data_IF_881917199808
#
_entry.id   IF_881917199808
#
_cell.length_a   1.000
_cell.length_b   1.000
_cell.length_c   1.000
_cell.angle_alpha   90.00
_cell.angle_beta   90.00
_cell.angle_gamma   90.00
#
_symmetry.space_group_name_H-M   'P 1'
#
loop_
_entity.id
_entity.type
_entity.pdbx_description
1 polymer ?
#
# COMPACT_ATOMS: atom_id res chain seq x y z
N UNK A 1 6.83 11.76 6.82
CA UNK A 1 6.55 10.62 6.71
C UNK A 1 6.07 9.28 7.62
N UNK A 2 4.30 10.22 8.01
CA UNK A 2 3.82 8.91 9.21
C UNK A 2 2.32 8.74 8.66
N UNK A 3 1.85 9.42 8.12
CA UNK A 3 0.12 9.38 7.55
C UNK A 3 0.51 8.00 6.87
N UNK A 4 1.09 7.58 6.13
CA UNK A 4 0.67 6.17 5.37
C UNK A 4 0.70 5.21 6.41
N UNK A 5 1.61 5.18 7.82
CA UNK A 5 2.02 4.17 8.53
C UNK A 5 0.27 4.42 9.34
N UNK A 6 0.54 5.34 9.69
CA UNK A 6 -1.26 5.68 10.66
C UNK A 6 -2.14 5.19 9.58
N UNK A 7 -2.55 5.37 8.46
CA UNK A 7 -3.35 4.54 7.27
C UNK A 7 -3.59 3.39 7.47
N UNK A 8 -2.14 2.46 7.40
CA UNK A 8 -1.75 1.10 7.72
C UNK A 8 -2.62 0.97 8.94
N UNK A 9 -2.18 1.02 10.01
CA UNK A 9 -2.74 1.09 11.33
C UNK A 9 -3.97 0.89 11.32
N UNK A 10 -4.65 1.72 11.05
CA UNK A 10 -6.13 2.21 10.69
C UNK A 10 -6.85 0.86 9.46
N UNK A 11 -6.42 -0.02 8.74
CA UNK A 11 -6.72 -1.22 8.04
C UNK A 11 -6.54 -1.82 8.67
N UNK A 12 -7.05 -3.24 8.98
CA UNK A 12 -7.23 -4.31 9.33
C UNK A 12 -6.58 -5.55 8.88
N UNK A 13 -5.11 -5.73 9.25
CA UNK A 13 -4.33 -6.79 8.25
C UNK A 13 -3.42 -5.73 7.44
N UNK A 14 -3.30 -4.75 7.27
CA UNK A 14 -2.29 -4.06 6.94
C UNK A 14 -1.07 -3.32 7.90
N UNK A 15 0.14 -3.80 7.96
CA UNK A 15 1.14 -3.94 8.58
C UNK A 15 1.98 -2.97 8.03
N UNK A 16 3.17 -2.28 8.29
CA UNK A 16 4.40 -1.99 8.39
C UNK A 16 4.96 -2.56 6.94
N UNK A 17 4.98 -4.01 6.67
CA UNK A 17 5.55 -5.19 6.51
C UNK A 17 5.02 -5.30 4.75
N UNK A 18 3.55 -5.39 5.15
CA UNK A 18 2.54 -5.74 4.19
C UNK A 18 2.92 -4.09 2.98
N UNK A 19 2.74 -3.27 3.83
CA UNK A 19 3.22 -1.76 2.55
C UNK A 19 4.63 -1.77 2.11
N UNK A 20 5.19 -2.17 2.71
CA UNK A 20 6.67 -2.24 2.45
C UNK A 20 6.35 -3.50 1.10
N UNK A 21 6.23 -4.60 1.31
CA UNK A 21 6.25 -5.14 0.02
C UNK A 21 5.01 -4.98 -0.98
N UNK A 22 3.95 -4.10 -0.46
CA UNK A 22 3.22 -3.57 -1.50
C UNK A 22 3.79 -2.18 -2.40
N UNK A 23 4.78 -1.56 -1.74
CA UNK A 23 5.50 -0.32 -2.31
C UNK A 23 6.37 -1.12 -3.10
N UNK A 24 7.23 -2.21 -2.53
CA UNK A 24 7.87 -2.61 -3.34
C UNK A 24 7.50 -3.44 -4.36
N UNK A 25 6.43 -3.48 -4.64
CA UNK A 25 5.83 -4.44 -6.04
C UNK A 25 5.28 -3.45 -7.13
N UNK A 26 4.91 -2.21 -6.44
CA UNK A 26 4.01 -1.12 -6.96
C UNK A 26 4.85 -0.02 -7.79
N UNK A 27 5.91 0.17 -6.83
CA UNK A 27 6.41 1.18 -7.14
C UNK A 27 8.62 0.86 -7.52
N UNK A 28 8.11 -0.60 -6.94
CA UNK A 28 9.97 -1.58 -7.39
C UNK A 28 11.18 -0.76 -6.24
N UNK A 29 10.25 0.26 -5.43
CA UNK A 29 11.29 1.30 -4.07
C UNK A 29 10.55 0.72 -3.06
N UNK A 30 11.57 0.73 -1.61
CA UNK A 30 10.91 0.29 -0.58
C UNK A 30 10.40 2.27 0.12
N UNK A 31 9.91 1.75 0.99
CA UNK A 31 8.57 3.04 1.23
C UNK A 31 9.06 4.06 1.64
N UNK A 32 10.39 3.55 2.46
CA UNK A 32 11.56 4.96 2.49
C UNK A 32 11.67 5.95 1.08
N UNK A 33 11.89 5.48 0.16
CA UNK A 33 12.21 6.07 -0.85
C UNK A 33 11.27 6.28 -1.91
N UNK A 34 10.13 6.56 -1.49
CA UNK A 34 9.15 7.22 -1.94
C UNK A 34 9.02 8.29 -2.20
N UNK A 35 8.66 8.77 -3.21
CA UNK A 35 8.24 10.54 -3.33
C UNK A 35 7.10 10.80 -2.91
N UNK A 36 6.80 12.06 -2.52
CA UNK A 36 5.59 12.43 -2.64
C UNK A 36 4.24 12.20 -3.56
N UNK A 37 4.91 12.07 -4.50
CA UNK A 37 3.90 11.36 -6.14
C UNK A 37 3.37 10.31 -5.75
N UNK A 38 4.07 9.38 -5.20
CA UNK A 38 4.02 7.74 -4.96
C UNK A 38 3.34 8.00 -3.66
N UNK A 39 3.51 8.56 -2.73
CA UNK A 39 3.13 8.52 -1.74
C UNK A 39 1.26 8.69 -1.33
N UNK A 40 1.14 9.80 -2.60
CA UNK A 40 -0.20 9.88 -3.01
C UNK A 40 -1.24 8.73 -3.80
N UNK A 41 -0.63 8.61 -4.62
CA UNK A 41 -1.36 7.20 -4.72
C UNK A 41 -1.35 5.73 -3.70
N UNK A 42 -0.47 5.84 -3.05
CA UNK A 42 -0.67 4.59 -2.08
C UNK A 42 -1.39 5.27 -1.32
N UNK A 43 -1.17 6.19 -0.80
CA UNK A 43 -2.38 6.95 0.25
C UNK A 43 -4.10 6.73 -0.41
N UNK A 44 -4.24 6.53 -1.63
CA UNK A 44 -5.67 6.46 -2.54
C UNK A 44 -5.83 5.11 -2.35
N UNK A 45 -4.81 4.42 -2.97
CA UNK A 45 -5.00 2.88 -2.84
C UNK A 45 -5.34 2.37 -1.36
N UNK A 46 -4.63 2.67 -0.60
CA UNK A 46 -4.74 2.13 0.78
C UNK A 46 -6.51 2.78 1.41
N UNK A 47 -7.00 4.47 1.01
CA UNK A 47 -8.53 4.52 1.20
C UNK A 47 -9.39 4.05 0.55
N UNK A 48 -9.11 3.31 -0.95
CA UNK A 48 -9.77 2.56 -1.52
C UNK A 48 -9.79 0.95 -0.63
N UNK A 49 -8.41 0.75 -0.26
CA UNK A 49 -9.06 -0.97 0.59
C UNK A 49 -9.83 -0.24 1.76
N UNK A 50 -9.68 0.65 2.57
CA UNK A 50 -9.93 1.03 3.71
C UNK A 50 -11.70 0.96 3.46
N UNK A 51 -12.08 2.12 2.04
CA UNK A 51 -13.69 1.85 2.06
C UNK A 51 -14.02 0.42 1.15
N UNK A 52 -13.16 -0.34 1.47
CA UNK A 52 -13.73 -2.19 1.05
C UNK A 52 -13.98 -2.18 -0.88
N UNK A 53 -13.48 -1.04 -1.17
CA UNK A 53 -13.29 -1.04 -2.73
C UNK A 53 -11.86 -1.63 -3.56
N UNK A 54 -11.51 -2.05 -2.76
CA UNK A 54 -10.21 -2.75 -3.40
C UNK A 54 -10.19 -3.98 -1.79
N UNK A 55 -9.61 -5.38 -2.25
CA UNK A 55 -9.22 -5.93 -1.58
C UNK A 55 -7.66 -6.15 -1.39
N UNK A 56 -7.16 -5.63 0.07
CA UNK A 56 -5.78 -6.07 0.43
C UNK A 56 -4.78 -7.24 -0.24
N UNK A 57 -5.57 -8.28 -0.66
CA UNK A 57 -5.46 -9.59 -0.86
C UNK A 57 -5.05 -9.24 -2.35
N UNK A 58 -6.08 -8.68 -3.06
CA UNK A 58 -5.80 -8.28 -4.63
C UNK A 58 -5.03 -6.89 -4.73
N UNK A 59 -4.69 -6.20 -3.53
CA UNK A 59 -3.75 -5.35 -4.26
C UNK A 59 -2.19 -5.77 -4.12
N UNK A 60 -1.87 -6.95 -3.05
CA UNK A 60 -0.66 -7.38 -2.91
C UNK A 60 -0.59 -8.74 -3.81
N UNK A 61 -1.52 -9.54 -4.07
CA UNK A 61 -1.67 -10.56 -4.95
C UNK A 61 -1.67 -10.26 -6.36
N UNK A 62 -1.94 -9.44 -6.72
CA UNK A 62 -1.63 -9.04 -8.76
C UNK A 62 -0.03 -9.61 -8.73
N UNK A 63 -0.18 -10.87 -8.50
CA UNK A 63 1.14 -11.82 -9.00
C UNK A 63 0.24 -11.98 -10.58
N UNK A 64 1.32 -11.08 -11.55
CA UNK A 64 0.48 -11.67 -12.63
C UNK A 64 0.68 -13.57 -13.45
N UNK A 65 -0.90 -13.64 -12.58
CA UNK A 65 -0.92 -14.70 -13.64
C UNK A 65 -0.24 -15.19 -14.96
N UNK A 66 0.56 -15.76 -15.08
CA UNK A 66 1.35 -16.08 -16.16
C UNK A 66 1.73 -17.48 -15.84
#
# INVERSE_FOLDING_TARGET
MNFINQLARGIRGLGIRRLDSLTGKMFGKPLTDLTSLDASSLIDMLKAIKDGRVSLDAALNNEAKT
#
